data_IF_045945562363
#
_entry.id   IF_045945562363
#
_cell.length_a   1.000
_cell.length_b   1.000
_cell.length_c   1.000
_cell.angle_alpha   90.00
_cell.angle_beta   90.00
_cell.angle_gamma   90.00
#
_symmetry.space_group_name_H-M   'P 1'
#
loop_
_entity.id
_entity.type
_entity.pdbx_description
1 polymer ?
#
# COMPACT_ATOMS: atom_id res chain seq x y z
N UNK A 1 -5.28 22.31 -1.14
CA UNK A 1 -5.58 22.02 0.07
C UNK A 1 -6.87 20.85 0.34
N UNK A 2 -7.81 20.84 -0.75
CA UNK A 2 -8.54 19.57 0.37
C UNK A 2 -8.26 17.92 -0.80
N UNK A 3 -7.68 18.12 -1.31
CA UNK A 3 -7.02 16.78 -1.98
C UNK A 3 -6.04 16.01 -1.32
N UNK A 4 -5.47 16.85 -0.69
CA UNK A 4 -3.80 17.13 0.47
C UNK A 4 -4.60 15.89 1.71
N UNK A 5 -5.63 16.59 2.46
CA UNK A 5 -6.42 16.15 3.24
C UNK A 5 -7.11 15.14 3.15
N UNK A 6 -7.83 14.91 1.87
CA UNK A 6 -7.89 13.44 1.70
C UNK A 6 -6.88 12.15 1.20
N UNK A 7 -5.39 12.56 0.65
CA UNK A 7 -4.79 11.71 0.44
C UNK A 7 -4.00 11.21 2.03
N UNK A 8 -4.05 12.18 3.11
CA UNK A 8 -3.69 11.91 4.02
C UNK A 8 -4.49 10.68 5.35
N UNK A 9 -6.12 11.35 5.24
CA UNK A 9 -7.14 10.43 5.64
C UNK A 9 -7.08 8.90 4.91
N UNK A 10 -6.89 9.42 3.84
CA UNK A 10 -7.16 8.08 2.85
C UNK A 10 -5.68 6.82 3.34
N UNK A 11 -4.88 7.92 3.12
CA UNK A 11 -3.94 6.91 3.73
C UNK A 11 -3.73 6.24 5.38
N UNK A 12 -4.45 7.25 6.04
CA UNK A 12 -3.90 6.85 7.74
C UNK A 12 -5.36 5.90 7.47
N UNK A 13 -6.32 5.40 7.31
CA UNK A 13 -7.18 4.70 6.93
C UNK A 13 -6.43 3.36 6.35
N UNK A 14 -6.07 3.43 5.84
CA UNK A 14 -5.42 2.23 4.91
C UNK A 14 -4.38 1.65 5.56
N UNK A 15 -3.87 2.36 6.56
CA UNK A 15 -2.18 2.17 7.49
C UNK A 15 -3.25 1.66 8.71
N UNK A 16 -4.44 2.22 9.25
CA UNK A 16 -4.34 1.78 10.45
C UNK A 16 -5.63 0.39 10.29
N UNK A 17 -6.51 0.27 9.23
CA UNK A 17 -7.34 -0.80 9.28
C UNK A 17 -6.70 -2.07 8.68
N UNK A 18 -5.26 -1.69 7.77
CA UNK A 18 -4.28 -2.88 6.78
C UNK A 18 -3.29 -3.08 7.82
N UNK A 19 -2.67 -2.07 8.82
CA UNK A 19 -1.63 -2.67 9.59
C UNK A 19 -2.00 -3.29 11.20
N UNK A 20 -3.13 -2.37 11.02
CA UNK A 20 -3.94 -2.97 12.28
C UNK A 20 -4.96 -4.27 12.29
N UNK A 21 -5.04 -4.76 11.20
CA UNK A 21 -5.83 -5.85 10.91
C UNK A 21 -4.25 -7.28 11.60
N UNK A 22 -3.25 -6.47 10.88
CA UNK A 22 -2.29 -7.65 11.57
C UNK A 22 -2.02 -8.07 12.61
N UNK A 23 -1.73 -6.38 13.50
CA UNK A 23 -1.30 -6.76 14.79
C UNK A 23 -2.57 -6.75 15.68
N UNK A 24 -3.61 -6.02 15.58
CA UNK A 24 -5.01 -6.44 16.67
C UNK A 24 -5.56 -8.14 16.56
N UNK A 25 -5.69 -8.44 15.08
CA UNK A 25 -6.92 -9.39 15.21
C UNK A 25 -6.59 -10.57 14.38
N UNK A 26 -4.73 -10.44 13.47
CA UNK A 26 -4.75 -11.60 12.87
C UNK A 26 -4.27 -13.39 13.54
N UNK A 27 -4.02 -12.67 15.06
CA UNK A 27 -3.58 -13.87 15.48
C UNK A 27 -3.87 -13.91 17.01
N UNK A 28 -5.36 -13.09 16.95
CA UNK A 28 -6.91 -13.43 17.95
C UNK A 28 -7.00 -14.48 18.41
N UNK A 29 -7.12 -15.38 19.50
CA UNK A 29 -7.42 -16.84 20.15
C UNK A 29 -8.57 -16.79 19.37
N UNK A 30 -8.14 -18.18 18.99
CA UNK A 30 -9.60 -19.03 18.56
C UNK A 30 -10.11 -18.58 17.32
N UNK A 31 -10.21 -17.05 17.23
CA UNK A 31 -10.92 -16.36 15.87
C UNK A 31 -10.45 -15.41 15.20
N UNK A 32 -8.74 -15.70 14.97
CA UNK A 32 -7.64 -14.80 14.26
C UNK A 32 -8.08 -14.69 13.56
N UNK A 33 -8.15 -13.66 12.13
CA UNK A 33 -8.45 -13.63 11.15
C UNK A 33 -7.37 -14.12 9.80
N UNK A 34 -5.99 -14.15 10.47
CA UNK A 34 -5.08 -14.78 9.66
C UNK A 34 -4.78 -13.85 8.35
N UNK A 35 -4.17 -14.75 7.59
CA UNK A 35 -3.49 -14.05 6.40
C UNK A 35 -4.81 -13.73 5.23
N UNK A 36 -5.73 -14.47 5.22
CA UNK A 36 -6.74 -14.45 4.33
C UNK A 36 -7.58 -12.96 5.02
N UNK A 37 -7.64 -12.94 6.10
CA UNK A 37 -8.78 -11.86 6.43
C UNK A 37 -7.99 -10.40 6.58
N UNK A 38 -6.55 -10.39 6.81
CA UNK A 38 -5.35 -9.35 6.81
C UNK A 38 -5.63 -8.70 5.17
N UNK A 39 -5.18 -9.78 4.16
CA UNK A 39 -5.24 -9.64 2.91
C UNK A 39 -7.03 -9.00 2.63
N UNK A 40 -8.11 -9.27 2.94
CA UNK A 40 -9.14 -8.75 2.85
C UNK A 40 -9.24 -7.14 3.40
N UNK A 41 -8.94 -7.19 4.59
CA UNK A 41 -8.68 -5.37 5.21
C UNK A 41 -7.95 -4.49 4.27
N UNK A 42 -6.58 -4.72 3.74
CA UNK A 42 -5.59 -4.46 2.67
C UNK A 42 -6.97 -3.73 2.01
N UNK A 43 -7.14 -4.79 1.21
CA UNK A 43 -8.03 -3.98 -0.01
C UNK A 43 -9.47 -3.13 0.44
N UNK A 44 -10.04 -3.55 1.78
CA UNK A 44 -11.30 -3.24 1.97
C UNK A 44 -11.26 -1.84 2.33
N UNK A 45 -10.07 -1.50 2.83
CA UNK A 45 -9.41 -0.08 3.14
C UNK A 45 -9.85 0.44 1.86
N UNK A 46 -8.61 -0.02 0.96
CA UNK A 46 -8.48 1.08 -0.08
C UNK A 46 -9.83 1.24 -1.15
N UNK A 47 -10.44 0.06 -1.19
CA UNK A 47 -11.94 -0.03 -1.93
C UNK A 47 -12.85 1.21 -1.55
N UNK A 48 -12.70 0.89 0.25
CA UNK A 48 -13.91 2.07 0.86
C UNK A 48 -13.28 3.83 0.40
N UNK A 49 -12.08 3.65 1.10
CA UNK A 49 -11.41 4.94 0.69
C UNK A 49 -11.58 5.50 -0.50
N UNK A 50 -11.44 4.68 -1.88
CA UNK A 50 -11.57 4.81 -3.15
C UNK A 50 -13.30 5.29 -3.46
N UNK A 51 -14.35 4.61 -3.00
CA UNK A 51 -15.60 5.42 -2.80
C UNK A 51 -15.58 6.41 -2.19
N UNK A 52 -15.14 6.54 -1.21
CA UNK A 52 -15.26 7.97 -0.27
C UNK A 52 -14.38 9.09 -1.00
N UNK A 53 -13.40 9.12 -1.19
CA UNK A 53 -12.53 10.48 -1.60
C UNK A 53 -11.79 10.27 -3.04
N UNK A 54 -11.90 9.33 -3.61
CA UNK A 54 -11.73 9.16 -5.18
C UNK A 54 -11.88 9.97 -6.22
N UNK A 55 -12.97 11.42 -5.78
CA UNK A 55 -14.02 12.37 -6.83
C UNK A 55 -13.74 13.66 -5.88
N UNK A 56 -12.60 13.08 -4.56
CA UNK A 56 -11.58 14.68 -3.92
C UNK A 56 -10.30 14.58 -4.51
N UNK A 57 -9.55 13.91 -4.34
CA UNK A 57 -7.75 13.70 -4.94
C UNK A 57 -7.48 12.43 -5.37
N UNK A 58 -8.53 11.68 -6.32
CA UNK A 58 -7.99 10.18 -7.27
C UNK A 58 -8.06 8.99 -6.41
N UNK A 59 -7.64 9.34 -4.94
CA UNK A 59 -7.65 8.26 -3.48
C UNK A 59 -6.20 7.73 -4.49
N UNK A 60 -4.98 8.05 -4.43
CA UNK A 60 -4.03 7.22 -4.44
C UNK A 60 -3.35 6.98 -3.51
N UNK A 61 -3.24 7.54 -2.17
CA UNK A 61 -3.17 6.88 -1.17
C UNK A 61 -1.95 6.27 -1.02
N UNK A 62 -1.05 6.08 -1.72
CA UNK A 62 0.24 5.44 -2.10
C UNK A 62 1.28 6.25 -2.34
N UNK A 63 2.26 6.41 -2.40
CA UNK A 63 3.44 7.19 -3.45
C UNK A 63 3.98 6.39 -4.99
N UNK A 64 4.12 5.18 -4.57
CA UNK A 64 4.23 4.34 -5.99
C UNK A 64 2.87 4.55 -6.68
N UNK A 65 1.47 4.74 -6.37
CA UNK A 65 0.64 4.84 -7.11
C UNK A 65 0.46 6.07 -7.78
N UNK A 66 1.00 7.16 -6.85
CA UNK A 66 1.43 8.73 -7.67
C UNK A 66 2.13 9.04 -8.87
N UNK A 67 3.91 8.09 -8.67
CA UNK A 67 4.41 8.17 -9.17
C UNK A 67 4.49 7.34 -10.34
N UNK A 68 3.17 6.12 -10.22
CA UNK A 68 2.91 5.05 -11.56
C UNK A 68 2.18 6.28 -12.49
N UNK A 69 0.67 7.20 -11.65
CA UNK A 69 -0.34 8.00 -12.34
C UNK A 69 0.71 8.80 -12.91
N UNK A 70 1.75 9.64 -12.73
CA UNK A 70 2.68 10.41 -13.12
C UNK A 70 3.40 9.81 -14.77
N UNK A 71 3.83 8.81 -14.14
CA UNK A 71 4.68 7.99 -15.61
C UNK A 71 3.52 7.80 -16.97
N UNK A 72 2.00 7.61 -16.46
CA UNK A 72 1.03 7.11 -16.62
C UNK A 72 0.78 8.43 -18.14
N UNK A 73 0.97 10.14 -16.99
CA UNK A 73 0.65 11.06 -18.19
C UNK A 73 -0.91 11.61 -17.26
N UNK A 74 -1.28 10.71 -16.76
CA UNK A 74 -2.64 10.93 -15.40
C UNK A 74 -2.44 11.91 -14.10
N UNK A 75 -1.46 12.34 -14.35
CA UNK A 75 -0.87 13.06 -12.80
C UNK A 75 0.07 14.26 -12.80
N UNK A 76 -0.02 15.66 -12.82
CA UNK A 76 0.77 16.36 -12.85
C UNK A 76 2.20 15.98 -11.99
N UNK A 77 3.38 16.72 -12.01
CA UNK A 77 4.62 16.61 -11.59
C UNK A 77 4.66 17.18 -10.46
N UNK A 78 4.50 18.44 -10.13
CA UNK A 78 4.35 19.60 -9.07
C UNK A 78 3.28 19.05 -8.34
N UNK A 79 2.36 18.16 -8.00
CA UNK A 79 1.68 17.81 -7.13
C UNK A 79 2.20 16.00 -6.63
N UNK A 80 3.20 15.62 -7.09
CA UNK A 80 4.00 14.49 -6.54
C UNK A 80 4.23 14.56 -4.87
N UNK A 81 4.84 15.79 -5.02
CA UNK A 81 6.09 16.07 -3.66
C UNK A 81 4.86 16.31 -2.60
N UNK A 82 3.74 17.06 -3.18
CA UNK A 82 2.73 17.20 -1.71
C UNK A 82 1.65 16.05 -1.56
N UNK A 83 1.43 14.77 -2.64
CA UNK A 83 1.01 14.15 -2.25
C UNK A 83 1.50 12.66 -1.61
N UNK A 84 3.01 13.03 -1.63
CA UNK A 84 3.95 12.03 -0.84
C UNK A 84 4.00 12.23 0.07
N UNK A 85 4.14 13.71 0.72
CA UNK A 85 4.01 14.35 2.36
C UNK A 85 2.93 14.09 3.05
N UNK A 86 1.76 14.28 2.43
CA UNK A 86 0.13 14.11 2.81
C UNK A 86 0.28 12.24 2.83
N UNK A 87 0.51 11.50 2.21
CA UNK A 87 0.77 9.99 2.50
C UNK A 87 1.30 9.79 3.34
N UNK A 88 2.51 10.25 3.19
CA UNK A 88 3.65 9.86 4.64
C UNK A 88 3.19 10.25 6.02
N UNK A 89 2.81 11.02 6.09
CA UNK A 89 2.11 11.85 7.78
C UNK A 89 1.01 11.23 7.71
N UNK A 90 -0.22 10.73 7.07
CA UNK A 90 -1.72 9.80 7.21
C UNK A 90 -1.01 8.58 7.58
N UNK A 91 0.15 7.88 7.14
CA UNK A 91 0.78 6.53 7.38
C UNK A 91 1.26 6.64 8.72
N UNK A 92 2.10 8.12 9.32
CA UNK A 92 2.93 8.31 10.50
C UNK A 92 1.89 7.84 11.69
N UNK A 93 1.04 9.10 11.02
CA UNK A 93 -0.23 9.15 12.58
C UNK A 93 -0.76 7.87 12.61
N UNK A 94 -1.23 7.44 11.25
CA UNK A 94 -2.21 5.86 11.66
C UNK A 94 -1.35 4.64 12.53
N UNK A 95 -0.01 4.65 12.05
CA UNK A 95 1.02 4.18 12.87
C UNK A 95 1.19 4.33 14.52
N UNK A 96 1.20 5.43 14.96
CA UNK A 96 1.03 6.05 15.94
C UNK A 96 0.00 5.82 17.21
N UNK A 97 -1.30 5.41 16.21
CA UNK A 97 -2.86 5.69 16.63
C UNK A 97 -3.02 4.07 16.95
N UNK A 98 -2.34 2.92 16.00
CA UNK A 98 -2.06 1.51 16.22
C UNK A 98 -1.45 1.18 17.32
N UNK A 99 -0.38 2.08 17.48
CA UNK A 99 0.68 1.29 18.80
C UNK A 99 0.42 1.91 20.10
N UNK A 100 -1.04 3.00 20.01
CA UNK A 100 -1.23 3.54 21.30
C UNK A 100 -2.21 2.57 21.32
N UNK A 101 -3.01 1.71 20.72
CA UNK A 101 -4.28 1.36 21.00
C UNK A 101 -3.41 -0.25 21.27
N UNK A 102 -2.43 -0.63 20.38
CA UNK A 102 -1.69 -1.59 20.85
C UNK A 102 -1.44 -1.65 22.40
N UNK A 103 -0.30 -0.58 22.92
CA UNK A 103 -0.03 -0.55 24.19
C UNK A 103 -1.04 -0.71 25.02
N UNK A 104 -2.41 -1.01 24.93
CA UNK A 104 -3.17 -1.01 25.74
C UNK A 104 -2.87 -2.76 26.09
N UNK A 105 -1.99 -3.73 25.58
CA UNK A 105 -2.24 -5.04 25.71
C UNK A 105 -0.68 -5.17 26.53
N UNK A 106 -0.44 -5.93 27.92
CA UNK A 106 0.34 -6.04 28.44
C UNK A 106 1.30 -6.36 28.06
N UNK A 107 1.46 -7.55 27.24
CA UNK A 107 2.62 -7.90 26.37
C UNK A 107 2.67 -7.95 25.26
N UNK A 108 2.44 -6.52 24.66
CA UNK A 108 2.41 -6.33 23.18
C UNK A 108 4.03 -5.36 23.20
N UNK A 109 4.63 -5.67 22.14
CA UNK A 109 6.28 -5.06 21.83
C UNK A 109 6.37 -4.90 20.62
N UNK A 110 6.64 -3.79 20.20
CA UNK A 110 7.03 -3.02 18.39
C UNK A 110 8.18 -4.36 18.06
N UNK A 111 8.88 -4.45 18.93
CA UNK A 111 9.91 -5.61 18.36
C UNK A 111 9.99 -6.79 17.81
N UNK A 112 8.50 -6.97 18.12
CA UNK A 112 7.74 -8.37 17.05
C UNK A 112 7.39 -8.44 16.36
N UNK A 113 7.69 -6.84 15.17
CA UNK A 113 7.66 -6.21 13.81
C UNK A 113 6.30 -5.36 13.69
N UNK A 114 5.17 -5.29 13.95
CA UNK A 114 4.54 -3.99 14.12
C UNK A 114 4.02 -4.07 13.03
N UNK A 115 3.47 -5.09 12.20
CA UNK A 115 3.39 -5.15 10.68
C UNK A 115 4.58 -4.67 9.92
N UNK A 116 5.63 -4.11 10.11
CA UNK A 116 6.69 -3.64 8.92
C UNK A 116 6.67 -4.71 7.69
N UNK A 117 7.39 -4.07 7.07
CA UNK A 117 7.70 -4.92 5.79
C UNK A 117 9.42 -5.23 5.96
N UNK A 118 9.95 -6.46 5.32
CA UNK A 118 10.87 -6.92 5.79
C UNK A 118 11.56 -8.28 4.45
N UNK A 119 12.80 -8.31 4.76
CA UNK A 119 13.15 -9.65 3.99
C UNK A 119 14.61 -9.52 4.26
N UNK A 120 15.19 -11.36 4.01
CA UNK A 120 16.14 -12.49 4.23
C UNK A 120 15.36 -12.82 6.32
N UNK A 121 16.38 -12.55 6.74
CA UNK A 121 15.92 -12.89 8.83
C UNK A 121 14.70 -11.75 8.98
N UNK A 122 13.96 -10.86 8.24
CA UNK A 122 12.48 -10.60 8.46
C UNK A 122 11.80 -10.60 7.55
N UNK A 123 11.72 -11.04 6.68
CA UNK A 123 10.44 -11.61 5.72
C UNK A 123 10.02 -12.98 6.64
N UNK A 124 8.62 -12.77 6.53
CA UNK A 124 7.52 -13.86 7.00
C UNK A 124 8.43 -15.16 7.00
N UNK A 125 8.06 -15.44 5.26
CA UNK A 125 8.73 -16.65 4.74
C UNK A 125 10.12 -16.93 4.61
N UNK A 126 11.24 -15.98 5.24
CA UNK A 126 12.74 -16.11 5.25
C UNK A 126 12.78 -15.90 3.38
N UNK A 127 12.59 -15.21 2.53
CA UNK A 127 12.56 -14.77 1.23
C UNK A 127 14.15 -14.01 1.05
N UNK A 128 14.50 -13.93 0.56
CA UNK A 128 15.91 -13.41 0.37
C UNK A 128 15.54 -11.50 -0.28
N UNK A 129 16.67 -11.19 -0.29
CA UNK A 129 16.75 -9.45 -0.85
C UNK A 129 15.89 -9.57 -2.44
N UNK A 130 16.54 -9.85 -3.19
CA UNK A 130 16.31 -10.26 -4.41
C UNK A 130 14.70 -11.18 -5.37
N UNK A 131 14.06 -11.90 -3.95
CA UNK A 131 13.29 -12.36 -3.81
C UNK A 131 12.14 -11.38 -3.31
N UNK A 132 12.23 -10.53 -2.45
CA UNK A 132 11.40 -9.07 -2.22
C UNK A 132 11.55 -8.28 -2.92
N UNK A 133 12.51 -8.19 -4.22
CA UNK A 133 12.75 -6.76 -4.94
C UNK A 133 11.78 -7.40 -5.89
N UNK A 134 12.09 -8.36 -6.67
CA UNK A 134 10.88 -8.64 -7.42
C UNK A 134 9.26 -9.04 -7.24
N UNK A 135 9.00 -9.21 -6.33
CA UNK A 135 7.98 -9.74 -5.75
C UNK A 135 7.26 -7.60 -5.64
N UNK A 136 7.92 -7.22 -5.04
CA UNK A 136 7.16 -5.79 -4.63
C UNK A 136 7.17 -4.90 -6.35
N UNK A 137 8.37 -4.77 -6.88
CA UNK A 137 8.16 -4.87 -8.34
C UNK A 137 7.11 -5.09 -9.13
N UNK A 138 7.13 -6.34 -9.14
CA UNK A 138 5.96 -7.18 -10.26
C UNK A 138 4.43 -6.70 -9.45
N UNK A 139 3.98 -6.65 -8.37
CA UNK A 139 3.26 -6.51 -7.60
C UNK A 139 2.43 -5.21 -7.71
N UNK A 140 3.16 -4.36 -7.44
CA UNK A 140 3.33 -2.70 -7.73
C UNK A 140 3.11 -2.90 -9.29
N UNK A 141 3.96 -3.60 -10.37
CA UNK A 141 3.31 -3.25 -11.78
C UNK A 141 2.00 -3.42 -12.11
N UNK A 142 1.80 -4.65 -11.51
CA UNK A 142 0.07 -4.98 -11.88
C UNK A 142 -0.91 -4.66 -11.10
N UNK A 143 -0.08 -3.65 -9.93
CA UNK A 143 -1.20 -2.92 -9.12
C UNK A 143 -1.56 -1.39 -10.38
N UNK A 144 -0.43 -0.71 -10.88
CA UNK A 144 -0.36 0.24 -11.56
C UNK A 144 -1.33 -0.29 -12.57
N UNK A 145 -1.29 -0.87 -13.54
CA UNK A 145 -1.60 -1.42 -14.51
C UNK A 145 -3.18 -1.68 -14.31
N UNK A 146 -3.67 -2.28 -12.96
CA UNK A 146 -5.07 -2.04 -13.03
C UNK A 146 -5.49 -0.78 -12.52
N UNK A 147 -5.31 -0.15 -11.81
CA UNK A 147 -5.28 1.03 -11.65
C UNK A 147 -6.11 1.85 -12.98
N UNK A 148 -4.69 1.88 -13.83
CA UNK A 148 -5.05 2.27 -14.82
C UNK A 148 -5.93 1.65 -15.70
N UNK A 149 -6.13 0.91 -15.91
CA UNK A 149 -7.25 -0.22 -17.06
C UNK A 149 -8.49 0.32 -16.45
N UNK A 150 -8.48 0.30 -15.21
CA UNK A 150 -10.07 0.46 -14.45
C UNK A 150 -10.64 1.89 -14.62
N UNK A 151 -9.83 2.92 -14.22
CA UNK A 151 -9.83 4.20 -14.33
C UNK A 151 -9.62 4.71 -15.98
N UNK A 152 -9.90 3.71 -16.79
CA UNK A 152 -9.59 4.37 -18.31
C UNK A 152 -10.93 4.63 -18.81
N UNK A 153 -11.58 5.85 -19.44
CA UNK A 153 -12.48 6.18 -20.47
C UNK A 153 -13.32 5.16 -20.68
N UNK A 154 -13.07 4.58 -21.30
CA UNK A 154 -13.47 2.79 -21.93
C UNK A 154 -13.88 1.82 -21.25
N UNK A 155 -13.45 1.56 -19.88
CA UNK A 155 -13.86 1.01 -18.47
C UNK A 155 -15.46 1.17 -18.19
N UNK A 156 -15.86 0.21 -17.99
CA UNK A 156 -17.07 0.38 -17.31
C UNK A 156 -16.77 1.57 -15.85
N UNK A 157 -17.78 2.74 -15.72
CA UNK A 157 -17.74 3.72 -15.01
C UNK A 157 -18.43 3.17 -13.83
N UNK A 158 -17.76 3.61 -12.44
CA UNK A 158 -18.05 3.18 -11.10
C UNK A 158 -17.81 2.19 -10.64
N UNK A 159 -17.20 1.14 -11.34
CA UNK A 159 -16.63 -0.18 -10.71
C UNK A 159 -15.10 -0.19 -10.37
N UNK A 160 -14.35 0.84 -10.90
CA UNK A 160 -12.98 1.06 -10.24
C UNK A 160 -12.25 0.95 -9.15
N UNK A 161 -13.39 0.95 -8.35
CA UNK A 161 -13.17 1.20 -6.25
C UNK A 161 -12.84 -0.51 -6.33
N UNK A 162 -13.83 -1.03 -6.71
CA UNK A 162 -13.58 -2.18 -6.58
C UNK A 162 -13.05 -3.18 -7.27
N UNK A 163 -12.51 -3.04 -8.10
CA UNK A 163 -11.22 -3.38 -9.04
C UNK A 163 -9.73 -3.41 -8.64
N UNK A 164 -9.73 -2.49 -8.02
CA UNK A 164 -8.56 -1.89 -7.76
C UNK A 164 -8.49 -2.16 -5.78
N UNK A 165 -9.89 -2.69 -5.28
CA UNK A 165 -9.79 -2.71 -3.82
C UNK A 165 -9.03 -4.03 -3.91
N UNK A 166 -10.01 -5.08 -4.44
CA UNK A 166 -9.99 -6.69 -4.94
C UNK A 166 -8.35 -7.16 -5.20
N UNK A 167 -7.74 -6.55 -6.31
CA UNK A 167 -6.18 -6.24 -7.08
C UNK A 167 -5.50 -6.33 -5.55
N UNK A 168 -5.98 -5.49 -5.04
CA UNK A 168 -5.01 -5.25 -3.38
C UNK A 168 -5.15 -6.50 -2.52
N UNK A 169 -6.30 -6.75 -2.61
CA UNK A 169 -6.59 -8.15 -1.42
C UNK A 169 -5.57 -9.23 -2.16
N UNK A 170 -5.65 -9.62 -3.83
CA UNK A 170 -5.21 -10.61 -4.07
C UNK A 170 -3.57 -10.55 -4.32
N UNK A 171 -2.86 -9.27 -4.38
CA UNK A 171 -1.46 -8.99 -4.04
C UNK A 171 -1.25 -9.47 -2.51
N UNK A 172 -1.70 -8.85 -1.88
CA UNK A 172 -1.55 -9.46 -0.42
C UNK A 172 -1.38 -10.92 0.02
N UNK A 173 -2.70 -11.65 -0.54
CA UNK A 173 -2.71 -13.17 -0.86
C UNK A 173 -1.60 -13.52 -1.56
N UNK A 174 -0.86 -13.01 -2.18
CA UNK A 174 0.25 -13.75 -3.00
C UNK A 174 1.82 -13.29 -1.98
N UNK A 175 1.51 -12.17 -1.43
CA UNK A 175 3.03 -11.61 -0.80
C UNK A 175 3.64 -11.17 0.62
N UNK A 176 2.12 -11.19 1.05
CA UNK A 176 2.20 -11.68 2.62
C UNK A 176 3.34 -12.28 2.56
N UNK A 177 3.81 -13.49 2.62
CA UNK A 177 4.77 -14.15 2.99
C UNK A 177 6.25 -13.84 2.56
N UNK A 178 5.94 -13.30 1.30
CA UNK A 178 7.64 -12.74 0.82
C UNK A 178 7.89 -11.41 1.58
N UNK A 179 7.50 -10.28 2.15
CA UNK A 179 7.91 -9.30 2.58
C UNK A 179 6.76 -8.76 3.58
N UNK A 180 5.48 -9.13 3.65
CA UNK A 180 4.51 -8.58 4.54
C UNK A 180 3.74 -7.58 3.33
N UNK A 181 3.84 -8.00 2.42
CA UNK A 181 3.44 -7.01 1.19
C UNK A 181 3.56 -5.26 1.73
N UNK A 182 4.22 -4.68 0.54
CA UNK A 182 4.40 -3.39 0.76
C UNK A 182 3.57 -2.87 -0.60
N UNK A 183 3.65 -2.66 -1.86
CA UNK A 183 3.36 -2.34 -2.91
C UNK A 183 3.29 -0.66 -2.11
N UNK A 184 3.59 -0.13 -1.23
CA UNK A 184 3.39 1.68 -1.15
C UNK A 184 4.24 1.76 -0.19
N UNK A 185 4.77 2.93 -0.35
CA UNK A 185 6.14 3.76 0.46
C UNK A 185 5.38 3.99 2.03
N UNK A 186 4.04 4.96 1.81
CA UNK A 186 3.73 5.29 2.70
C UNK A 186 3.25 4.25 3.89
N UNK A 187 2.76 3.57 3.69
CA UNK A 187 2.20 2.19 4.54
C UNK A 187 3.26 1.70 5.22
N UNK A 188 4.86 1.42 4.27
CA UNK A 188 5.82 1.09 5.18
C UNK A 188 6.69 1.61 5.50
N UNK A 189 6.66 2.95 5.37
CA UNK A 189 7.00 3.82 6.30
C UNK A 189 6.41 4.45 7.67
N UNK A 190 5.20 4.17 7.56
CA UNK A 190 3.78 4.54 9.10
C UNK A 190 4.10 3.49 9.42
N UNK A 191 4.67 2.20 10.03
CA UNK A 191 5.18 1.58 10.90
C UNK A 191 6.90 1.35 10.93
N UNK A 192 7.25 1.01 10.13
CA UNK A 192 9.15 1.30 10.48
C UNK A 192 9.78 2.30 11.44
N UNK A 193 8.95 3.76 10.95
CA UNK A 193 9.33 4.46 12.31
C UNK A 193 9.39 4.22 13.73
N UNK A 194 8.45 3.43 14.14
CA UNK A 194 8.14 2.62 15.13
C UNK A 194 8.63 1.46 15.40
N UNK A 195 9.39 0.84 14.67
CA UNK A 195 9.87 -0.64 14.78
C UNK A 195 11.59 -0.07 14.66
N UNK A 196 11.79 0.87 13.95
CA UNK A 196 13.22 1.64 13.74
C UNK A 196 14.16 0.70 13.34
N UNK A 197 15.18 0.39 13.77
CA UNK A 197 16.63 0.21 13.58
C UNK A 197 16.33 -0.85 12.21
N UNK A 198 16.25 -2.43 11.87
CA UNK A 198 16.49 -3.56 10.82
C UNK A 198 15.19 -2.61 9.47
N UNK A 199 13.93 -2.09 10.38
CA UNK A 199 12.63 -2.18 9.34
C UNK A 199 13.17 -0.57 8.49
N UNK A 200 14.02 0.35 9.53
CA UNK A 200 14.37 1.62 8.68
C UNK A 200 15.33 1.57 7.66
N UNK A 201 16.01 0.32 8.26
CA UNK A 201 17.80 -0.37 7.18
C UNK A 201 16.96 -0.75 5.91
N UNK A 202 16.05 -1.35 5.74
CA UNK A 202 14.79 -2.07 5.12
C UNK A 202 14.39 -1.20 4.15
N UNK A 203 13.74 -0.19 4.69
CA UNK A 203 12.67 0.94 4.27
C UNK A 203 12.91 1.26 2.77
N UNK A 204 14.11 1.12 2.64
CA UNK A 204 15.03 1.88 0.94
C UNK A 204 14.30 0.44 0.39
N UNK A 205 14.05 -0.43 0.07
CA UNK A 205 13.59 -1.04 -0.79
C UNK A 205 12.27 -1.23 -1.11
N UNK A 206 11.29 -1.04 -0.30
CA UNK A 206 10.04 -0.72 -0.02
C UNK A 206 9.69 0.64 -0.47
N UNK A 207 10.58 1.49 -0.98
CA UNK A 207 10.45 3.14 -1.62
C UNK A 207 10.97 2.23 -3.10
N UNK A 208 11.96 1.97 -3.63
CA UNK A 208 12.20 1.96 -4.84
C UNK A 208 11.92 1.22 -5.60
N UNK A 209 11.73 -0.45 -5.01
CA UNK A 209 10.43 -1.68 -5.28
C UNK A 209 9.51 -0.97 -6.13
N UNK A 210 8.30 -0.68 -5.11
CA UNK A 210 6.91 -0.47 -5.70
C UNK A 210 7.03 1.02 -6.66
N UNK A 211 7.93 2.27 -6.54
CA UNK A 211 7.75 2.93 -7.46
C UNK A 211 8.85 2.49 -8.83
N UNK A 212 9.24 1.68 -8.92
CA UNK A 212 10.34 1.20 -10.20
C UNK A 212 9.13 0.18 -10.65
N UNK A 213 8.44 -0.63 -10.08
CA UNK A 213 7.18 -1.26 -10.68
C UNK A 213 6.27 -0.50 -11.20
N UNK A 214 5.48 0.78 -10.21
CA UNK A 214 5.04 1.71 -10.88
C UNK A 214 5.22 2.52 -12.11
N UNK A 215 6.64 2.79 -12.16
CA UNK A 215 6.49 3.18 -13.66
C UNK A 215 6.48 2.50 -14.85
N UNK A 216 7.04 0.91 -14.43
CA UNK A 216 7.00 0.03 -15.37
C UNK A 216 5.15 -0.59 -16.04
N UNK A 217 4.84 -0.70 -14.22
CA UNK A 217 3.04 -0.54 -14.89
C UNK A 217 2.85 0.42 -15.46
N UNK A 218 2.79 1.13 -15.68
CA UNK A 218 2.42 2.58 -16.36
C UNK A 218 2.99 2.65 -17.81
N UNK A 219 4.28 1.97 -18.12
CA UNK A 219 4.78 2.13 -19.66
C UNK A 219 4.24 0.65 -20.49
N UNK A 220 3.39 -0.06 -19.37
CA UNK A 220 3.01 -1.03 -20.36
C UNK A 220 1.64 -0.80 -20.57
N UNK A 221 0.55 -0.26 -19.58
CA UNK A 221 -0.50 0.08 -19.94
C UNK A 221 -0.42 1.24 -21.30
N UNK A 222 0.50 2.05 -21.46
CA UNK A 222 0.51 3.04 -22.37
C UNK A 222 0.38 2.29 -24.03
N UNK A 223 1.17 0.80 -23.32
CA UNK A 223 1.82 0.40 -25.11
C UNK A 223 0.64 -0.67 -25.13
N UNK A 224 -0.38 -0.86 -24.51
CA UNK A 224 -1.48 -1.76 -24.57
C UNK A 224 -2.72 -0.90 -24.55
N UNK A 225 -2.99 0.48 -24.24
CA UNK A 225 -4.07 1.06 -24.10
C UNK A 225 -4.34 1.89 -24.80
N UNK A 226 -3.22 2.15 -25.99
CA UNK A 226 -3.17 3.13 -27.30
C UNK A 226 -4.19 2.18 -28.25
N UNK A 227 -4.78 3.09 -27.93
CA UNK A 227 -5.78 3.08 -29.66
C UNK A 227 -4.85 3.31 -30.68
N UNK A 228 -4.31 3.22 -31.62
CA UNK A 228 -3.80 3.60 -33.10
C UNK A 228 -5.01 3.59 -33.54
N UNK A 229 -5.63 4.53 -33.49
CA UNK A 229 -6.38 5.85 -34.65
C UNK A 229 -6.01 5.88 -35.95
#
# INVERSE_FOLDING_TARGET
MRKYCAELIGTFWLVLGGCGSVVLAASFPDVGIGLLGVSLAFGLTLLTMAFAIGHISGCHINPAVSFGLWAGGRFPANQLLPYVVAQVVGAVAAGGVLYLIAMGQADFSVSAGFAANGYGAHSPGGYSLLSALISEIVMTMIFILVILGATDKRAPQGFAPIAIGLCLTLIHLISIPVTNTSVNPARSTGVAVFVGDWAIGQLWLFWLAPIVGGIIGAGIYRLIGSTKD
#
